data_IF_759789640574
#
_entry.id   IF_759789640574
#
_cell.length_a   1.000
_cell.length_b   1.000
_cell.length_c   1.000
_cell.angle_alpha   90.00
_cell.angle_beta   90.00
_cell.angle_gamma   90.00
#
_symmetry.space_group_name_H-M   'P 1'
#
loop_
_entity.id
_entity.type
_entity.pdbx_description
1 polymer ?
#
# COMPACT_ATOMS: atom_id res chain seq x y z
N UNK A 1 -17.14 19.56 6.98
CA UNK A 1 -16.60 20.46 8.17
C UNK A 1 -15.46 19.09 8.86
N UNK A 2 -14.34 18.95 7.87
CA UNK A 2 -13.51 17.88 7.98
C UNK A 2 -12.06 18.68 8.57
N UNK A 3 -12.16 18.64 9.62
CA UNK A 3 -10.62 19.70 10.40
C UNK A 3 -9.42 18.74 9.64
N UNK A 4 -9.11 19.27 8.77
CA UNK A 4 -7.42 18.45 8.17
C UNK A 4 -6.82 19.54 9.38
N UNK A 5 -5.85 18.49 9.86
CA UNK A 5 -5.27 18.97 11.01
C UNK A 5 -4.10 19.76 10.01
N UNK A 6 -3.98 20.77 10.24
CA UNK A 6 -2.93 21.68 9.87
C UNK A 6 -1.74 21.09 10.42
N UNK A 7 -0.86 20.92 9.61
CA UNK A 7 0.63 20.69 10.52
C UNK A 7 1.03 22.13 10.86
N UNK A 8 0.91 22.33 12.31
CA UNK A 8 1.58 23.78 13.20
C UNK A 8 3.02 24.32 12.61
N UNK A 9 2.65 25.24 12.53
CA UNK A 9 4.07 26.03 11.99
C UNK A 9 5.25 25.20 12.42
N UNK A 10 5.41 24.60 13.12
CA UNK A 10 6.86 23.90 13.00
C UNK A 10 7.44 22.88 11.92
N UNK A 11 6.01 22.17 11.37
CA UNK A 11 6.10 21.19 10.35
C UNK A 11 6.43 21.67 8.89
N UNK A 12 6.01 22.84 8.71
CA UNK A 12 5.94 23.05 7.11
C UNK A 12 7.36 23.84 6.43
N UNK A 13 7.53 23.79 5.86
CA UNK A 13 9.18 24.41 5.04
C UNK A 13 9.66 25.85 5.43
N UNK A 14 11.02 26.07 5.20
CA UNK A 14 11.53 26.97 6.32
C UNK A 14 11.01 28.40 5.25
N UNK A 15 11.09 28.05 4.10
CA UNK A 15 10.74 29.37 3.34
C UNK A 15 9.55 29.79 3.44
N UNK A 16 8.61 29.57 3.82
CA UNK A 16 7.15 29.88 4.51
C UNK A 16 7.48 30.37 6.24
N UNK A 17 9.26 30.43 6.28
CA UNK A 17 9.10 31.50 7.70
C UNK A 17 8.87 30.19 9.07
N UNK A 18 8.46 28.75 8.87
CA UNK A 18 8.51 27.78 9.46
C UNK A 18 9.56 27.06 10.13
N UNK A 19 9.54 26.22 11.13
CA UNK A 19 10.83 25.58 11.75
C UNK A 19 11.49 24.11 10.63
N UNK A 20 10.32 24.28 9.66
CA UNK A 20 10.76 23.05 8.90
C UNK A 20 11.33 21.61 9.43
N UNK A 21 10.63 21.08 10.61
CA UNK A 21 10.87 19.75 10.91
C UNK A 21 10.08 18.73 10.50
N UNK A 22 10.68 17.72 10.36
CA UNK A 22 9.44 16.87 9.17
C UNK A 22 8.48 16.32 10.46
N UNK A 23 7.34 16.22 10.28
CA UNK A 23 6.34 15.57 10.84
C UNK A 23 6.61 14.13 11.03
N UNK A 24 6.86 13.84 13.03
CA UNK A 24 6.99 13.03 12.94
C UNK A 24 6.25 11.55 12.95
N UNK A 25 4.42 11.93 13.05
CA UNK A 25 4.01 11.21 12.42
C UNK A 25 3.48 10.61 11.05
N UNK A 26 3.47 11.38 10.73
CA UNK A 26 4.32 11.15 8.91
C UNK A 26 5.12 10.24 8.47
N UNK A 27 6.27 11.07 9.19
CA UNK A 27 7.75 9.79 9.20
C UNK A 27 7.24 8.45 9.77
N UNK A 28 6.91 8.03 10.81
CA UNK A 28 7.00 7.36 11.32
C UNK A 28 6.02 6.35 10.71
N UNK A 29 5.00 6.85 9.79
CA UNK A 29 4.13 6.29 9.02
C UNK A 29 4.40 5.29 7.97
N UNK A 30 5.60 6.19 6.90
CA UNK A 30 6.23 6.04 6.01
C UNK A 30 7.37 4.79 6.31
N UNK A 31 8.30 4.95 7.47
CA UNK A 31 8.84 3.78 8.17
C UNK A 31 8.41 3.28 8.36
N UNK A 32 6.73 2.48 8.63
CA UNK A 32 6.76 1.21 8.70
C UNK A 32 5.91 0.88 7.34
N UNK A 33 5.59 1.69 6.30
CA UNK A 33 5.57 1.06 5.11
C UNK A 33 6.48 0.53 4.77
N UNK A 34 7.71 0.61 4.94
CA UNK A 34 8.89 -0.40 4.51
C UNK A 34 8.98 -1.67 4.94
N UNK A 35 8.15 -1.82 6.28
CA UNK A 35 7.64 -2.98 6.80
C UNK A 35 7.00 -4.26 5.79
N UNK A 36 6.16 -3.23 5.14
CA UNK A 36 4.63 -3.75 4.21
C UNK A 36 6.01 -4.39 2.97
N UNK A 37 6.52 -3.63 2.33
CA UNK A 37 7.53 -3.51 1.30
C UNK A 37 8.38 -5.15 1.81
N UNK A 38 9.03 -5.38 2.64
CA UNK A 38 9.87 -6.04 3.30
C UNK A 38 8.88 -7.15 3.27
N UNK A 39 8.11 -7.09 3.66
CA UNK A 39 6.60 -8.30 3.91
C UNK A 39 6.71 -9.13 2.06
N UNK A 40 6.68 -8.36 1.55
CA UNK A 40 6.34 -8.77 -0.43
C UNK A 40 7.64 -9.69 -0.64
N UNK A 41 8.93 -8.73 -0.09
CA UNK A 41 9.77 -8.83 -0.87
C UNK A 41 10.46 -10.53 -0.54
N UNK A 42 10.65 -10.42 0.88
CA UNK A 42 11.69 -11.51 1.41
C UNK A 42 11.03 -12.75 2.39
N UNK A 43 10.04 -13.59 1.62
CA UNK A 43 9.50 -14.70 2.52
C UNK A 43 10.19 -15.57 3.42
N UNK A 44 11.41 -15.11 3.53
CA UNK A 44 12.53 -16.16 4.29
C UNK A 44 12.41 -15.36 5.25
N UNK A 45 11.98 -14.36 6.34
CA UNK A 45 12.56 -13.20 7.28
C UNK A 45 12.32 -14.09 8.25
N UNK A 46 13.23 -14.16 9.41
CA UNK A 46 13.31 -14.87 10.45
C UNK A 46 11.75 -13.89 11.44
N UNK A 47 11.44 -12.54 11.36
CA UNK A 47 10.63 -12.13 12.06
C UNK A 47 9.48 -12.39 11.21
N UNK A 48 8.94 -12.88 10.40
CA UNK A 48 7.89 -13.47 9.76
C UNK A 48 6.63 -13.31 10.82
N UNK A 49 7.08 -13.72 11.66
CA UNK A 49 5.81 -14.10 12.86
C UNK A 49 5.75 -12.87 13.75
N UNK A 50 6.92 -11.60 13.96
CA UNK A 50 6.15 -10.49 14.05
C UNK A 50 4.90 -9.66 13.31
N UNK A 51 4.23 -9.93 13.05
CA UNK A 51 2.86 -9.22 12.45
C UNK A 51 2.99 -7.66 13.24
N UNK A 52 3.70 -7.05 12.13
CA UNK A 52 3.85 -6.01 12.26
C UNK A 52 2.15 -5.02 12.01
N UNK A 53 1.76 -4.60 12.95
CA UNK A 53 0.20 -3.82 13.50
C UNK A 53 0.35 -2.66 12.28
N UNK A 54 0.00 -2.69 11.13
CA UNK A 54 -0.13 -1.70 10.11
C UNK A 54 -1.46 -0.97 9.89
N UNK A 55 -1.24 0.44 10.01
CA UNK A 55 -2.52 1.51 10.10
C UNK A 55 -3.34 1.11 8.59
N UNK A 56 -4.44 2.02 8.00
CA UNK A 56 -4.64 2.57 6.81
C UNK A 56 -4.28 3.17 6.47
N UNK A 57 -2.97 4.40 6.81
CA UNK A 57 -2.46 5.57 6.11
C UNK A 57 -1.04 4.42 6.03
N UNK A 58 -0.48 3.69 6.36
CA UNK A 58 0.71 2.94 6.06
C UNK A 58 0.49 2.01 5.01
N UNK A 59 -0.56 1.15 4.45
CA UNK A 59 -1.11 0.64 3.48
C UNK A 59 -1.10 1.50 2.34
N UNK A 60 -1.75 2.82 2.22
CA UNK A 60 -1.87 3.86 1.49
C UNK A 60 -0.74 4.73 1.17
N UNK A 61 0.40 4.72 1.78
CA UNK A 61 1.66 5.05 1.37
C UNK A 61 2.35 3.98 0.83
N UNK A 62 2.29 2.98 1.32
CA UNK A 62 2.87 1.68 0.60
C UNK A 62 2.31 1.94 -0.75
N UNK A 63 1.27 1.57 -1.11
CA UNK A 63 0.24 1.45 -2.19
C UNK A 63 0.51 2.08 -3.21
N UNK A 64 0.48 3.37 -2.65
CA UNK A 64 0.91 4.69 -3.79
C UNK A 64 2.67 4.83 -3.37
N UNK A 65 3.85 4.34 -3.22
CA UNK A 65 4.96 4.19 -3.29
C UNK A 65 5.66 3.12 -4.04
N UNK A 66 4.77 2.00 -4.47
CA UNK A 66 5.21 0.91 -4.60
C UNK A 66 4.57 0.06 -5.89
N UNK A 67 5.22 -0.52 -6.81
CA UNK A 67 4.76 -1.00 -8.25
C UNK A 67 5.43 -2.41 -8.26
N UNK A 68 3.78 -3.32 -8.84
CA UNK A 68 4.52 -4.58 -8.73
C UNK A 68 5.13 -4.76 -10.14
N UNK A 69 6.22 -5.31 -10.70
CA UNK A 69 6.54 -5.87 -11.88
C UNK A 69 6.91 -7.94 -11.68
N UNK A 70 5.26 -7.87 -12.85
CA UNK A 70 4.46 -9.53 -12.51
C UNK A 70 6.08 -10.45 -13.43
N UNK A 71 6.37 -11.19 -12.41
CA UNK A 71 7.34 -12.03 -12.32
C UNK A 71 6.42 -13.64 -13.16
N UNK A 72 6.36 -14.71 -12.21
CA UNK A 72 5.41 -16.14 -12.36
C UNK A 72 3.81 -15.55 -11.63
N UNK A 73 3.34 -14.41 -11.53
CA UNK A 73 2.08 -14.03 -10.82
C UNK A 73 1.82 -14.85 -9.55
N UNK A 74 3.06 -15.52 -8.91
CA UNK A 74 2.52 -16.51 -7.56
C UNK A 74 2.34 -15.29 -6.68
N UNK A 75 2.93 -13.86 -6.54
CA UNK A 75 3.09 -13.64 -4.95
C UNK A 75 2.50 -11.90 -5.39
N UNK A 76 1.95 -11.49 -6.84
CA UNK A 76 1.30 -10.82 -6.68
C UNK A 76 -0.62 -10.77 -6.90
N UNK A 77 -0.90 -9.66 -5.90
CA UNK A 77 -2.62 -10.08 -5.90
C UNK A 77 -3.43 -9.46 -7.89
N UNK A 78 -4.34 -10.20 -7.76
CA UNK A 78 -5.01 -9.74 -9.18
C UNK A 78 -5.35 -8.28 -8.84
N UNK A 79 -6.02 -7.95 -8.23
CA UNK A 79 -7.12 -6.89 -8.15
C UNK A 79 -6.56 -5.66 -7.00
N UNK A 80 -5.60 -6.30 -6.10
CA UNK A 80 -5.44 -5.34 -5.24
C UNK A 80 -3.68 -4.55 -5.46
N UNK A 81 -3.20 -5.41 -6.17
CA UNK A 81 -1.76 -4.84 -6.65
C UNK A 81 -1.64 -3.85 -8.06
N UNK A 82 -0.80 -3.19 -7.87
CA UNK A 82 -0.35 -1.66 -9.35
C UNK A 82 0.76 -3.01 -9.87
N UNK A 83 -0.22 -3.91 -11.21
CA UNK A 83 0.47 -4.83 -12.19
C UNK A 83 0.63 -4.76 -13.35
N UNK A 84 -0.95 -4.01 -13.68
CA UNK A 84 -1.07 -3.48 -14.58
C UNK A 84 -0.69 -2.13 -14.95
N UNK A 85 -0.20 -1.53 -16.31
CA UNK A 85 -0.27 0.27 -16.49
C UNK A 85 -1.55 0.71 -16.38
N UNK A 86 -1.62 1.64 -15.85
CA UNK A 86 -2.95 2.29 -15.10
C UNK A 86 -3.69 2.23 -13.91
N UNK A 87 -2.96 1.41 -13.19
CA UNK A 87 -3.22 1.43 -11.60
C UNK A 87 -3.76 -0.07 -10.61
N UNK A 88 -4.58 -0.08 -9.83
CA UNK A 88 -5.17 -1.17 -9.11
C UNK A 88 -6.35 -1.84 -9.92
N UNK A 89 -6.96 -3.25 -10.70
CA UNK A 89 -8.09 -3.32 -11.03
C UNK A 89 -9.34 -2.91 -10.01
N UNK A 90 -9.15 -2.78 -8.77
CA UNK A 90 -10.08 -1.79 -8.27
C UNK A 90 -10.65 -1.20 -8.17
N UNK A 91 -9.48 -0.20 -7.88
CA UNK A 91 -9.84 1.18 -8.56
C UNK A 91 -10.24 1.29 -9.85
N UNK A 92 -9.90 0.74 -10.59
CA UNK A 92 -10.26 1.30 -12.34
C UNK A 92 -11.91 0.64 -12.80
N UNK A 93 -12.15 -0.29 -11.74
CA UNK A 93 -13.20 -1.14 -12.25
C UNK A 93 -14.10 -1.69 -10.69
N UNK A 94 -14.80 -0.75 -9.86
CA UNK A 94 -15.56 -0.87 -8.92
C UNK A 94 -16.49 -1.21 -8.69
N UNK A 95 -17.87 -1.12 -10.24
CA UNK A 95 -18.11 -1.75 -10.61
C UNK A 95 -17.99 -3.66 -10.36
N UNK A 96 -17.22 -4.30 -11.16
CA UNK A 96 -16.68 -5.96 -10.96
C UNK A 96 -16.33 -6.21 -9.92
N UNK A 97 -15.65 -4.89 -9.03
CA UNK A 97 -15.21 -5.96 -7.74
C UNK A 97 -16.75 -6.02 -7.09
N UNK A 98 -17.38 -5.01 -7.27
CA UNK A 98 -18.88 -5.34 -6.16
C UNK A 98 -19.69 -6.67 -6.66
N UNK A 99 -19.34 -7.46 -7.56
CA UNK A 99 -20.03 -8.64 -8.71
C UNK A 99 -18.91 -9.78 -7.85
N UNK A 100 -17.68 -9.28 -7.80
CA UNK A 100 -17.12 -10.94 -7.32
C UNK A 100 -16.78 -10.91 -5.37
N UNK A 101 -16.78 -12.33 -5.38
CA UNK A 101 -16.94 -12.65 -3.80
C UNK A 101 -16.07 -12.04 -3.50
N UNK A 102 -15.94 -11.17 -1.89
CA UNK A 102 -14.82 -10.56 -1.43
C UNK A 102 -13.30 -11.58 -1.09
N UNK A 103 -13.05 -12.24 -0.83
CA UNK A 103 -12.58 -13.87 -0.84
C UNK A 103 -11.88 -13.65 -1.42
N UNK A 104 -12.01 -13.92 -2.65
CA UNK A 104 -11.49 -14.34 -4.45
C UNK A 104 -11.07 -12.55 -4.83
N UNK A 105 -11.58 -11.57 -4.52
CA UNK A 105 -10.94 -10.29 -4.24
C UNK A 105 -9.55 -9.81 -3.38
N UNK A 106 -9.47 -10.91 -2.27
CA UNK A 106 -8.45 -10.65 -1.37
C UNK A 106 -7.28 -11.51 -1.73
N UNK A 107 -7.40 -12.56 -2.38
CA UNK A 107 -6.48 -13.86 -2.30
C UNK A 107 -6.04 -14.22 -3.67
N UNK A 108 -6.89 -13.83 -4.67
CA UNK A 108 -6.65 -14.50 -6.02
C UNK A 108 -5.42 -13.68 -6.52
N UNK A 109 -4.21 -14.61 -7.23
CA UNK A 109 -3.22 -13.91 -7.36
C UNK A 109 -3.16 -13.98 -9.17
N UNK A 110 -2.18 -13.05 -9.46
CA UNK A 110 -2.14 -12.86 -11.36
C UNK A 110 -2.33 -13.95 -12.21
N UNK A 111 -1.71 -15.17 -11.36
CA UNK A 111 -0.91 -16.28 -11.59
C UNK A 111 -2.62 -17.43 -12.20
N UNK A 112 -3.23 -16.93 -11.55
CA UNK A 112 -4.68 -17.97 -11.13
C UNK A 112 -5.40 -17.69 -11.46
N UNK A 113 -5.63 -16.00 -11.86
CA UNK A 113 -6.84 -15.36 -12.66
C UNK A 113 -6.44 -15.15 -14.31
N UNK A 114 -5.09 -15.81 -14.61
CA UNK A 114 -4.71 -15.55 -15.78
C UNK A 114 -4.52 -17.00 -16.38
N UNK A 115 -4.44 -18.36 -15.36
CA UNK A 115 -4.43 -19.85 -15.49
C UNK A 115 -6.05 -20.11 -15.94
N UNK A 116 -7.11 -19.42 -15.31
CA UNK A 116 -8.62 -19.91 -15.03
C UNK A 116 -9.13 -21.15 -14.41
N UNK A 117 -8.20 -21.32 -13.48
CA UNK A 117 -8.36 -22.19 -12.54
C UNK A 117 -9.35 -21.66 -11.13
#
# INVERSE_FOLDING_TARGET
MMSLDLPGKVCMPKELGCLGIPNLRLLNAALRARWLWLERVDGSRPWKEFAIRTTTKVREIFEAATSSRIGDGRSTLFWSDIWLEGGRICDMFPSLVKAVRPRTVASRTVREALQGT
#
